data_IF_377053028645
#
_entry.id   IF_377053028645
#
_cell.length_a   1.000
_cell.length_b   1.000
_cell.length_c   1.000
_cell.angle_alpha   90.00
_cell.angle_beta   90.00
_cell.angle_gamma   90.00
#
_symmetry.space_group_name_H-M   'P 1'
#
loop_
_entity.id
_entity.type
_entity.pdbx_description
1 polymer ?
#
# COMPACT_ATOMS: atom_id res chain seq x y z
N UNK A 1 21.96 -32.64 21.13
CA UNK A 1 20.86 -32.80 20.39
C UNK A 1 21.59 -31.23 20.29
N UNK A 2 22.47 -31.23 19.07
CA UNK A 2 22.10 -29.59 18.51
C UNK A 2 21.61 -29.63 17.36
N UNK A 3 20.30 -28.80 17.62
CA UNK A 3 19.87 -28.49 16.62
C UNK A 3 20.59 -27.32 15.54
N UNK A 4 20.70 -27.35 14.80
CA UNK A 4 21.03 -26.75 13.97
C UNK A 4 19.67 -26.33 12.83
N UNK A 5 19.42 -25.00 13.20
CA UNK A 5 18.51 -24.42 12.88
C UNK A 5 19.29 -23.92 11.40
N UNK A 6 19.54 -25.32 10.42
CA UNK A 6 20.34 -24.92 9.35
C UNK A 6 18.69 -24.64 8.08
N UNK A 7 18.43 -23.38 7.96
CA UNK A 7 18.21 -22.69 6.52
C UNK A 7 16.85 -23.76 6.33
N UNK A 8 16.05 -23.55 7.03
CA UNK A 8 14.67 -24.36 5.97
C UNK A 8 14.57 -23.30 4.49
N UNK A 9 14.68 -24.09 3.78
CA UNK A 9 14.38 -22.96 2.54
C UNK A 9 12.67 -22.02 2.76
N UNK A 10 12.53 -20.91 2.80
CA UNK A 10 11.62 -20.17 3.28
C UNK A 10 10.22 -20.29 2.25
N UNK A 11 10.56 -20.79 1.51
CA UNK A 11 9.87 -21.05 0.41
C UNK A 11 9.76 -22.27 -1.04
N UNK A 12 8.99 -22.62 -1.40
CA UNK A 12 8.79 -23.15 -3.19
C UNK A 12 8.04 -22.60 -3.97
N UNK A 13 9.13 -22.81 -5.23
CA UNK A 13 8.71 -22.36 -6.75
C UNK A 13 8.40 -23.71 -7.21
N UNK A 14 6.94 -23.83 -6.71
CA UNK A 14 6.54 -25.28 -7.27
C UNK A 14 5.87 -25.72 -9.10
N UNK A 15 5.53 -24.05 -9.28
CA UNK A 15 5.40 -24.30 -11.49
C UNK A 15 5.91 -22.91 -11.73
N UNK A 16 6.08 -22.86 -13.23
CA UNK A 16 6.28 -21.32 -13.36
C UNK A 16 6.16 -22.00 -15.36
N UNK A 17 4.89 -21.66 -15.41
CA UNK A 17 4.53 -22.19 -16.55
C UNK A 17 4.16 -20.83 -17.58
N UNK A 18 5.20 -20.74 -18.79
CA UNK A 18 4.83 -19.56 -19.56
C UNK A 18 4.16 -19.95 -20.54
N UNK A 19 3.18 -19.35 -21.15
CA UNK A 19 1.97 -19.47 -22.42
C UNK A 19 1.29 -18.61 -22.97
N UNK A 20 1.66 -18.74 -23.88
CA UNK A 20 0.92 -18.27 -25.30
C UNK A 20 -0.61 -18.78 -26.15
N UNK A 21 -1.30 -19.32 -25.17
CA UNK A 21 -2.52 -20.37 -25.16
C UNK A 21 -3.88 -19.46 -26.70
N UNK A 22 -3.17 -17.80 -26.86
CA UNK A 22 -4.29 -17.09 -27.40
C UNK A 22 -3.83 -16.89 -28.63
N UNK A 23 -2.88 -17.24 -28.83
CA UNK A 23 -2.78 -17.63 -30.76
C UNK A 23 -2.69 -18.67 -30.77
N UNK A 24 -2.58 -18.05 -32.57
CA UNK A 24 -2.45 -19.41 -33.34
C UNK A 24 -1.59 -20.29 -32.96
N UNK A 25 -0.41 -20.37 -32.10
CA UNK A 25 0.69 -20.85 -32.54
C UNK A 25 0.36 -20.98 -30.49
N UNK A 26 -0.40 -21.35 -30.35
CA UNK A 26 -0.03 -21.54 -28.65
C UNK A 26 1.11 -22.35 -28.37
N UNK A 27 2.13 -22.24 -27.14
CA UNK A 27 3.07 -22.74 -26.58
C UNK A 27 2.63 -23.06 -25.08
N UNK A 28 3.16 -23.87 -24.26
CA UNK A 28 3.35 -23.86 -22.57
C UNK A 28 4.58 -24.58 -22.41
N UNK A 29 5.21 -23.83 -21.92
CA UNK A 29 6.94 -24.56 -20.99
C UNK A 29 6.77 -24.06 -19.83
N UNK A 30 6.91 -25.02 -19.17
CA UNK A 30 7.55 -24.80 -17.69
C UNK A 30 8.80 -24.23 -17.84
N UNK A 31 9.38 -23.03 -17.01
CA UNK A 31 10.16 -22.57 -16.82
C UNK A 31 11.03 -22.40 -15.62
N UNK A 32 10.28 -23.04 -14.30
CA UNK A 32 10.88 -23.23 -12.95
C UNK A 32 12.61 -23.52 -13.14
N UNK A 33 12.97 -24.31 -13.89
CA UNK A 33 14.16 -24.57 -13.59
C UNK A 33 15.22 -23.48 -14.41
N UNK A 34 15.07 -22.60 -15.07
CA UNK A 34 15.68 -21.26 -15.50
C UNK A 34 15.39 -20.26 -14.97
N UNK A 35 14.76 -20.17 -14.01
CA UNK A 35 14.17 -19.28 -13.19
C UNK A 35 15.28 -18.96 -11.94
N UNK A 36 16.37 -18.07 -11.93
CA UNK A 36 16.97 -18.23 -10.63
C UNK A 36 16.77 -17.41 -9.24
N UNK A 37 16.00 -15.83 -9.67
CA UNK A 37 15.13 -15.51 -8.75
C UNK A 37 14.47 -14.58 -9.26
N UNK A 38 12.89 -13.81 -8.64
CA UNK A 38 12.22 -12.95 -8.90
C UNK A 38 11.62 -12.45 -7.88
N UNK A 39 11.09 -10.98 -7.69
CA UNK A 39 10.41 -10.15 -7.04
C UNK A 39 9.24 -9.48 -7.69
N UNK A 40 8.56 -9.37 -6.54
CA UNK A 40 6.79 -9.27 -6.36
C UNK A 40 7.12 -8.17 -5.40
N UNK A 41 6.22 -6.75 -6.40
CA UNK A 41 6.08 -6.40 -6.00
C UNK A 41 4.25 -5.66 -5.30
N UNK A 42 4.10 -5.01 -3.95
CA UNK A 42 2.90 -4.23 -3.68
C UNK A 42 2.96 -2.69 -3.32
N UNK A 43 1.76 -2.14 -3.45
CA UNK A 43 1.21 -1.01 -3.25
C UNK A 43 0.13 -0.58 -3.05
N UNK A 44 0.04 0.01 -1.52
CA UNK A 44 -1.28 0.41 -1.49
C UNK A 44 -2.30 1.10 -2.35
N UNK A 45 -1.98 1.93 -3.00
CA UNK A 45 -2.28 2.78 -4.54
C UNK A 45 -2.53 2.33 -5.34
N UNK A 46 -2.42 0.66 -5.54
CA UNK A 46 -1.87 0.12 -6.68
C UNK A 46 -2.76 -0.62 -6.95
N UNK A 47 -4.12 -1.22 -7.61
CA UNK A 47 -4.98 -1.96 -7.53
C UNK A 47 -4.27 -3.27 -8.55
N UNK A 48 -2.74 -3.43 -8.72
CA UNK A 48 -2.70 -4.61 -9.52
C UNK A 48 -1.18 -4.53 -8.59
N UNK A 49 -0.70 -6.07 -9.13
CA UNK A 49 1.08 -6.48 -8.90
C UNK A 49 1.65 -6.33 -10.08
N UNK A 50 2.90 -5.88 -9.61
CA UNK A 50 3.80 -6.33 -10.71
C UNK A 50 5.04 -7.18 -10.28
N UNK A 51 5.59 -7.64 -11.31
CA UNK A 51 7.24 -8.58 -10.86
C UNK A 51 7.74 -8.55 -11.36
N UNK A 52 9.10 -9.22 -11.48
CA UNK A 52 10.37 -8.90 -11.81
C UNK A 52 10.97 -10.84 -11.68
N UNK A 53 11.07 -11.39 -13.30
CA UNK A 53 11.78 -12.16 -12.75
C UNK A 53 12.98 -12.56 -13.92
N UNK A 54 14.37 -13.28 -13.37
CA UNK A 54 15.72 -13.03 -13.63
C UNK A 54 15.93 -14.59 -14.13
N UNK A 55 16.15 -14.41 -15.68
CA UNK A 55 16.19 -15.96 -16.30
C UNK A 55 17.46 -16.31 -16.64
N UNK A 56 17.74 -17.34 -16.61
CA UNK A 56 18.92 -17.54 -17.34
C UNK A 56 18.65 -18.66 -18.47
N UNK A 57 18.84 -18.15 -19.24
CA UNK A 57 18.41 -18.90 -20.83
C UNK A 57 19.39 -19.47 -21.58
N UNK A 58 19.76 -20.63 -21.63
CA UNK A 58 20.88 -21.62 -22.18
C UNK A 58 20.36 -22.15 -23.28
N UNK A 59 18.71 -22.24 -24.11
CA UNK A 59 18.44 -22.95 -25.08
C UNK A 59 17.69 -21.74 -26.31
N UNK A 60 18.19 -20.82 -26.23
CA UNK A 60 17.42 -20.04 -27.25
C UNK A 60 16.00 -19.52 -27.15
N UNK A 61 15.30 -19.66 -26.21
CA UNK A 61 14.03 -19.47 -26.01
C UNK A 61 13.02 -18.77 -25.91
N UNK A 62 14.12 -17.38 -26.12
CA UNK A 62 13.15 -16.24 -26.90
C UNK A 62 12.87 -16.58 -28.17
N UNK A 63 13.73 -16.99 -29.00
CA UNK A 63 14.45 -17.08 -30.90
C UNK A 63 13.77 -18.19 -30.79
N UNK A 64 13.15 -19.11 -30.13
CA UNK A 64 12.22 -20.49 -30.28
C UNK A 64 11.01 -20.21 -30.47
N UNK A 65 10.46 -19.65 -29.43
CA UNK A 65 8.92 -19.44 -29.50
C UNK A 65 8.92 -17.68 -29.68
N UNK A 66 9.06 -17.44 -30.66
CA UNK A 66 8.76 -16.17 -30.86
C UNK A 66 7.72 -14.48 -29.88
N UNK A 67 9.00 -14.42 -28.60
CA UNK A 67 8.59 -13.69 -27.39
C UNK A 67 8.45 -12.47 -28.37
N UNK A 68 7.21 -12.11 -28.10
CA UNK A 68 6.82 -10.22 -28.72
C UNK A 68 6.32 -9.43 -27.12
N UNK A 69 6.55 -10.16 -26.15
CA UNK A 69 5.15 -9.43 -24.91
C UNK A 69 3.96 -9.89 -25.10
N UNK A 70 3.46 -9.81 -23.82
CA UNK A 70 2.20 -10.14 -23.68
C UNK A 70 1.98 -11.86 -23.69
N UNK A 71 3.21 -13.09 -23.43
CA UNK A 71 2.51 -14.13 -22.66
C UNK A 71 2.56 -13.74 -21.50
N UNK A 72 1.76 -15.11 -20.83
CA UNK A 72 1.23 -15.21 -19.79
C UNK A 72 2.04 -16.31 -18.98
N UNK A 73 2.31 -15.55 -17.81
CA UNK A 73 3.64 -16.20 -16.92
C UNK A 73 2.38 -16.41 -15.58
N UNK A 74 2.29 -18.09 -15.23
CA UNK A 74 1.39 -18.53 -14.31
C UNK A 74 2.51 -18.59 -13.25
N UNK A 75 2.55 -18.69 -12.01
CA UNK A 75 3.29 -18.94 -11.05
C UNK A 75 2.69 -19.55 -9.89
N UNK A 76 3.19 -20.87 -9.35
CA UNK A 76 2.76 -21.14 -7.94
C UNK A 76 3.84 -20.91 -6.88
N UNK A 77 3.85 -20.42 -5.89
CA UNK A 77 4.81 -20.85 -4.16
C UNK A 77 4.28 -21.05 -3.36
N UNK A 78 4.48 -22.06 -2.84
CA UNK A 78 4.39 -22.69 -1.83
C UNK A 78 5.55 -22.36 -0.43
N UNK A 79 4.94 -22.14 0.80
CA UNK A 79 5.68 -22.27 1.60
C UNK A 79 6.19 -23.20 2.21
N UNK A 80 7.18 -23.23 2.64
CA UNK A 80 8.29 -24.25 2.90
C UNK A 80 7.95 -24.88 4.34
N UNK A 81 6.86 -25.56 4.68
CA UNK A 81 7.03 -26.33 5.70
C UNK A 81 6.31 -27.42 6.17
N UNK A 82 6.91 -28.69 6.54
CA UNK A 82 6.93 -30.07 6.44
C UNK A 82 5.26 -30.45 7.95
N UNK A 83 4.58 -29.41 8.06
CA UNK A 83 3.69 -29.64 8.67
C UNK A 83 2.64 -28.85 8.35
N UNK A 84 1.94 -27.89 7.45
CA UNK A 84 1.23 -27.51 7.05
C UNK A 84 0.76 -27.96 5.72
N UNK A 85 -0.76 -28.52 5.15
CA UNK A 85 -0.97 -28.68 4.16
C UNK A 85 -0.55 -27.33 3.14
N UNK A 86 0.60 -27.02 2.91
CA UNK A 86 1.16 -26.06 2.19
C UNK A 86 0.02 -25.02 1.47
N UNK A 87 -0.50 -23.77 1.84
CA UNK A 87 -1.08 -22.91 1.37
C UNK A 87 -0.28 -22.13 0.35
N UNK A 88 -0.74 -22.46 -1.01
CA UNK A 88 -0.20 -22.20 -2.70
C UNK A 88 -1.26 -21.06 -2.94
N UNK A 89 -0.34 -20.35 -3.35
CA UNK A 89 -0.08 -18.92 -4.01
C UNK A 89 -0.03 -18.68 -5.20
N UNK A 90 -1.29 -19.02 -6.08
CA UNK A 90 -0.91 -18.70 -7.51
C UNK A 90 -1.44 -17.65 -7.81
N UNK A 91 -0.81 -17.04 -9.23
CA UNK A 91 -0.73 -15.55 -9.80
C UNK A 91 -0.34 -15.70 -11.04
N UNK A 92 -1.05 -14.99 -11.75
CA UNK A 92 -0.89 -14.68 -13.17
C UNK A 92 -0.48 -13.71 -13.50
N UNK A 93 0.70 -13.48 -14.48
CA UNK A 93 0.69 -12.45 -14.99
C UNK A 93 1.23 -12.45 -16.12
N UNK A 94 1.38 -10.70 -16.93
CA UNK A 94 1.91 -11.06 -18.29
C UNK A 94 3.00 -10.24 -18.13
N UNK A 95 4.06 -10.78 -19.61
CA UNK A 95 5.19 -10.30 -19.44
C UNK A 95 5.00 -8.58 -20.67
N UNK A 96 5.51 -7.53 -20.03
CA UNK A 96 5.12 -6.48 -20.65
C UNK A 96 6.08 -5.65 -21.35
N UNK A 97 7.48 -5.93 -20.65
CA UNK A 97 9.06 -6.07 -21.13
C UNK A 97 9.54 -7.00 -21.06
N UNK A 98 10.32 -7.44 -21.92
CA UNK A 98 11.77 -8.01 -22.13
C UNK A 98 12.65 -7.17 -21.93
N UNK A 99 13.95 -7.28 -21.18
CA UNK A 99 15.36 -6.62 -20.54
C UNK A 99 16.28 -7.94 -21.28
N UNK A 100 17.16 -7.64 -22.00
CA UNK A 100 18.42 -8.68 -21.80
C UNK A 100 20.00 -7.96 -21.50
N UNK A 101 19.92 -8.52 -20.21
CA UNK A 101 20.67 -7.33 -19.40
C UNK A 101 22.10 -8.28 -19.40
N UNK A 102 22.83 -9.22 -19.82
CA UNK A 102 23.93 -9.70 -20.15
C UNK A 102 24.24 -11.14 -21.24
N UNK A 103 24.93 -11.09 -21.84
CA UNK A 103 25.35 -12.07 -22.25
C UNK A 103 26.54 -12.97 -21.52
N UNK A 104 26.59 -13.80 -20.88
CA UNK A 104 27.44 -14.27 -19.36
C UNK A 104 28.31 -15.09 -20.22
N UNK A 105 28.28 -16.01 -21.52
CA UNK A 105 28.97 -17.03 -22.45
C UNK A 105 29.05 -16.97 -23.56
N UNK A 106 29.38 -17.57 -24.45
CA UNK A 106 28.95 -17.99 -26.02
C UNK A 106 27.39 -18.01 -26.30
N UNK A 107 26.78 -19.11 -24.69
CA UNK A 107 25.80 -20.00 -24.74
C UNK A 107 24.61 -19.54 -23.53
N UNK A 108 24.83 -18.43 -23.16
CA UNK A 108 23.91 -18.52 -21.64
C UNK A 108 23.68 -17.17 -21.75
N UNK A 109 22.41 -16.83 -22.22
CA UNK A 109 21.63 -15.64 -21.60
C UNK A 109 21.26 -14.80 -20.22
N UNK A 110 21.56 -13.57 -20.05
CA UNK A 110 20.34 -13.46 -18.34
C UNK A 110 19.43 -12.24 -19.04
N UNK A 111 18.02 -13.11 -18.85
CA UNK A 111 16.80 -12.34 -19.56
C UNK A 111 16.47 -11.32 -17.82
N UNK A 112 15.72 -10.14 -18.43
CA UNK A 112 14.82 -9.88 -17.10
C UNK A 112 13.38 -9.64 -17.59
N UNK A 113 12.72 -10.48 -16.96
CA UNK A 113 10.80 -10.51 -17.59
C UNK A 113 10.28 -9.29 -16.97
N UNK A 114 10.33 -8.25 -17.28
CA UNK A 114 8.95 -6.96 -16.50
C UNK A 114 7.83 -7.50 -16.82
N UNK A 115 6.70 -8.05 -15.19
CA UNK A 115 5.50 -8.62 -15.40
C UNK A 115 5.05 -7.53 -14.84
N UNK A 116 3.24 -7.56 -15.08
CA UNK A 116 2.38 -7.16 -14.63
C UNK A 116 1.23 -7.72 -14.30
N UNK A 117 0.42 -7.90 -13.54
CA UNK A 117 -0.71 -8.77 -13.43
C UNK A 117 -1.83 -8.56 -14.08
N UNK A 118 -2.20 -9.75 -14.82
CA UNK A 118 -2.82 -10.46 -16.27
C UNK A 118 -4.33 -9.17 -16.05
N UNK A 119 -5.03 -8.70 -15.08
CA UNK A 119 -6.17 -8.08 -15.32
C UNK A 119 -5.72 -6.29 -15.43
N UNK A 120 -4.39 -6.08 -15.63
CA UNK A 120 -4.20 -4.47 -16.03
C UNK A 120 -4.15 -4.37 -17.40
N UNK A 121 -3.51 -5.48 -17.83
CA UNK A 121 -3.32 -5.80 -19.46
C UNK A 121 -5.16 -5.98 -20.36
N UNK A 122 -5.95 -6.43 -19.48
CA UNK A 122 -6.87 -6.49 -19.80
C UNK A 122 -7.67 -4.95 -20.05
N UNK A 123 -7.50 -4.24 -18.74
CA UNK A 123 -8.08 -2.69 -18.43
C UNK A 123 -7.73 -2.03 -19.50
N UNK A 124 -6.66 -1.93 -19.80
CA UNK A 124 -5.56 -1.23 -21.14
C UNK A 124 -6.91 -1.15 -22.17
N UNK A 125 -7.05 -2.58 -22.23
CA UNK A 125 -7.98 -3.19 -23.88
C UNK A 125 -9.29 -2.23 -23.84
N UNK A 126 -9.90 -1.98 -22.91
CA UNK A 126 -10.89 -1.09 -23.07
C UNK A 126 -10.95 0.12 -22.04
N UNK A 127 -11.99 0.79 -22.54
CA UNK A 127 -12.33 2.81 -22.06
C UNK A 127 -13.42 2.16 -21.57
N UNK A 128 -14.28 3.07 -20.27
CA UNK A 128 -15.59 3.43 -19.97
C UNK A 128 -16.03 4.40 -20.11
N UNK A 129 -17.35 4.67 -21.13
CA UNK A 129 -18.10 5.99 -20.98
C UNK A 129 -19.24 5.71 -20.62
N UNK A 130 -19.53 5.50 -19.69
CA UNK A 130 -20.95 5.47 -18.96
C UNK A 130 -21.15 5.99 -17.60
N UNK A 131 -22.82 5.99 -17.55
CA UNK A 131 -22.96 6.84 -16.19
C UNK A 131 -23.19 5.73 -14.86
N UNK A 132 -22.54 5.60 -13.56
CA UNK A 132 -22.89 5.17 -12.51
C UNK A 132 -23.58 5.77 -11.16
N UNK A 133 -24.70 5.33 -10.89
CA UNK A 133 -24.90 5.79 -9.33
C UNK A 133 -25.03 4.76 -8.29
N UNK A 134 -24.68 5.49 -7.37
CA UNK A 134 -23.99 4.52 -5.71
C UNK A 134 -23.34 5.47 -5.32
N UNK A 135 -22.90 4.78 -4.22
CA UNK A 135 -21.75 4.84 -3.48
C UNK A 135 -20.58 4.46 -4.48
N UNK A 136 -19.13 5.25 -3.83
CA UNK A 136 -18.03 5.72 -4.67
C UNK A 136 -17.64 3.80 -5.05
N UNK A 137 -17.56 3.25 -3.95
CA UNK A 137 -17.50 1.68 -3.21
C UNK A 137 -17.82 1.01 -4.04
N UNK A 138 -19.51 0.85 -4.17
CA UNK A 138 -19.90 0.16 -4.80
C UNK A 138 -20.06 0.14 -6.31
N UNK A 139 -19.63 1.81 -6.88
CA UNK A 139 -19.20 1.84 -8.23
C UNK A 139 -17.98 1.14 -8.88
N UNK A 140 -16.56 1.22 -7.92
CA UNK A 140 -15.63 0.54 -8.03
C UNK A 140 -16.00 -1.14 -8.22
N UNK A 141 -16.52 -1.27 -7.20
CA UNK A 141 -16.78 -2.67 -6.92
C UNK A 141 -17.23 -3.45 -8.89
N UNK A 142 -18.43 -2.42 -8.82
CA UNK A 142 -19.12 -3.10 -10.11
C UNK A 142 -18.27 -3.05 -11.41
N UNK A 143 -16.97 -2.10 -11.68
CA UNK A 143 -16.13 -1.68 -12.70
C UNK A 143 -15.54 -2.58 -12.54
N UNK A 144 -15.03 -3.42 -11.76
CA UNK A 144 -14.42 -4.26 -11.88
C UNK A 144 -14.54 -5.77 -11.87
N UNK A 145 -15.80 -6.06 -11.68
CA UNK A 145 -16.70 -7.32 -11.50
C UNK A 145 -17.31 -7.34 -13.01
N UNK A 146 -17.77 -6.53 -13.73
CA UNK A 146 -18.33 -6.33 -14.81
C UNK A 146 -17.22 -6.01 -16.22
N UNK A 147 -15.99 -5.37 -15.70
CA UNK A 147 -14.89 -5.27 -16.98
C UNK A 147 -13.79 -6.09 -16.69
N UNK A 148 -13.37 -6.65 -15.56
CA UNK A 148 -12.31 -7.43 -15.12
C UNK A 148 -12.12 -9.10 -14.45
N UNK A 149 -14.10 -9.10 -14.26
CA UNK A 149 -13.87 -10.46 -13.51
C UNK A 149 -13.12 -10.52 -12.17
N UNK A 150 -13.18 -9.14 -11.67
CA UNK A 150 -12.17 -9.60 -9.89
C UNK A 150 -13.47 -8.71 -9.30
N UNK A 151 -13.46 -9.60 -8.33
CA UNK A 151 -13.90 -8.96 -6.76
C UNK A 151 -13.07 -8.21 -6.31
N UNK A 152 -14.49 -6.90 -5.57
CA UNK A 152 -13.19 -5.77 -4.55
C UNK A 152 -14.20 -6.34 -3.30
N UNK A 153 -13.00 -6.34 -2.15
CA UNK A 153 -13.54 -7.14 -1.07
C UNK A 153 -13.55 -4.96 -0.27
N UNK A 154 -14.63 -4.51 0.34
CA UNK A 154 -14.47 -3.51 0.59
C UNK A 154 -14.37 -3.51 2.43
N UNK A 155 -13.95 -3.14 3.16
CA UNK A 155 -13.13 -3.18 4.43
C UNK A 155 -13.04 -1.94 4.60
N UNK A 156 -13.63 -2.09 6.02
CA UNK A 156 -13.94 -0.40 6.70
C UNK A 156 -15.24 0.11 6.68
N UNK A 157 -15.90 1.63 6.83
CA UNK A 157 -16.53 2.28 6.55
C UNK A 157 -17.10 2.45 5.21
N UNK A 158 -18.19 2.37 4.95
CA UNK A 158 -18.94 3.09 3.47
C UNK A 158 -18.21 4.22 2.94
N UNK A 159 -18.27 4.66 2.03
CA UNK A 159 -17.88 5.53 1.22
C UNK A 159 -18.88 6.64 2.05
N UNK A 160 -18.93 8.01 2.02
CA UNK A 160 -19.60 9.26 2.24
C UNK A 160 -20.37 9.59 0.99
N UNK A 161 -21.87 8.94 1.21
CA UNK A 161 -23.07 9.65 0.30
C UNK A 161 -23.05 8.78 -1.18
N UNK A 162 -24.30 8.97 -1.85
CA UNK A 162 -24.42 8.48 -3.09
C UNK A 162 -24.04 9.35 -4.07
N UNK A 163 -23.18 9.29 -5.57
CA UNK A 163 -22.82 10.23 -6.03
C UNK A 163 -23.79 9.53 -7.91
N UNK A 164 -24.10 10.70 -9.02
CA UNK A 164 -24.15 10.39 -9.78
C UNK A 164 -22.87 10.45 -10.71
N UNK A 165 -22.22 9.96 -11.00
CA UNK A 165 -21.21 10.36 -11.94
C UNK A 165 -20.90 9.22 -13.58
N UNK A 166 -20.46 10.28 -14.43
CA UNK A 166 -20.36 9.79 -16.03
C UNK A 166 -18.65 9.28 -16.30
N UNK A 167 -18.48 8.62 -16.04
CA UNK A 167 -16.80 8.08 -16.35
C UNK A 167 -16.15 8.50 -17.45
N UNK A 168 -15.25 9.50 -17.76
CA UNK A 168 -14.95 10.54 -18.70
C UNK A 168 -13.87 9.26 -19.68
N UNK A 169 -14.22 8.66 -20.37
CA UNK A 169 -13.81 7.33 -20.84
C UNK A 169 -11.81 6.96 -20.56
N UNK A 170 -12.29 6.23 -19.32
CA UNK A 170 -11.22 6.14 -18.91
C UNK A 170 -10.88 4.88 -19.13
N UNK A 171 -9.81 3.85 -18.99
CA UNK A 171 -9.74 2.56 -18.87
C UNK A 171 -10.26 2.07 -17.02
N UNK A 172 -10.53 1.00 -16.69
CA UNK A 172 -11.22 0.18 -15.54
C UNK A 172 -10.13 0.67 -14.86
N UNK A 173 -9.20 0.47 -14.48
CA UNK A 173 -8.01 1.06 -13.82
C UNK A 173 -7.72 2.71 -12.95
N UNK A 174 -8.18 3.18 -14.17
CA UNK A 174 -8.17 4.46 -13.90
C UNK A 174 -9.22 5.45 -13.59
N UNK A 175 -10.20 4.66 -14.22
CA UNK A 175 -11.54 5.12 -13.83
C UNK A 175 -11.83 4.90 -11.74
N UNK A 176 -11.44 3.58 -11.48
CA UNK A 176 -11.05 3.50 -10.17
C UNK A 176 -10.36 3.95 -9.31
N UNK A 177 -9.39 4.72 -9.69
CA UNK A 177 -8.10 5.59 -9.40
C UNK A 177 -9.23 7.19 -9.39
N UNK A 178 -9.74 7.32 -10.25
CA UNK A 178 -10.30 9.11 -10.47
C UNK A 178 -11.42 8.43 -9.54
N UNK A 179 -12.42 7.86 -9.60
CA UNK A 179 -13.11 7.86 -8.47
C UNK A 179 -12.62 7.49 -6.73
N UNK A 180 -11.43 6.92 -6.45
CA UNK A 180 -10.75 6.88 -5.48
C UNK A 180 -10.61 8.01 -4.85
N UNK A 181 -10.24 9.06 -5.51
CA UNK A 181 -9.69 10.31 -5.17
C UNK A 181 -10.56 11.47 -5.03
N UNK A 182 -11.94 10.66 -5.10
CA UNK A 182 -13.48 11.00 -4.41
C UNK A 182 -13.55 10.83 -3.09
N UNK A 183 -13.04 9.61 -3.06
CA UNK A 183 -13.86 9.01 -1.77
C UNK A 183 -12.90 9.19 -0.65
N UNK A 184 -14.35 9.73 0.30
CA UNK A 184 -13.64 9.69 1.94
C UNK A 184 -14.40 9.01 2.99
N UNK A 185 -14.13 8.96 3.73
CA UNK A 185 -14.95 8.39 4.81
C UNK A 185 -15.55 9.07 5.59
N UNK A 186 -16.14 9.12 6.52
CA UNK A 186 -16.73 9.82 8.04
C UNK A 186 -16.40 10.68 8.44
N UNK A 187 -15.04 10.38 9.02
CA UNK A 187 -13.87 10.89 9.51
C UNK A 187 -12.99 11.50 8.65
N UNK A 188 -13.33 11.66 7.61
CA UNK A 188 -12.51 12.22 6.72
C UNK A 188 -11.28 11.44 6.67
N UNK A 189 -10.92 10.03 6.22
CA UNK A 189 -10.13 9.10 5.93
C UNK A 189 -9.92 9.04 4.53
N UNK A 190 -8.70 8.95 4.08
CA UNK A 190 -8.71 8.50 2.71
C UNK A 190 -8.91 7.21 2.19
N UNK A 191 -9.23 6.79 0.96
CA UNK A 191 -9.36 5.30 0.99
C UNK A 191 -8.40 5.23 -0.19
N UNK A 192 -7.62 3.43 0.23
CA UNK A 192 -6.86 2.89 -0.69
C UNK A 192 -7.23 1.40 -1.52
N UNK A 193 -7.21 1.18 -2.59
CA UNK A 193 -7.31 0.46 -3.34
C UNK A 193 -6.02 -0.48 -3.99
N UNK A 194 -5.94 -1.93 -3.25
CA UNK A 194 -4.67 -2.52 -4.27
C UNK A 194 -4.85 -3.68 -4.14
N UNK A 195 -4.25 -4.49 -4.28
CA UNK A 195 -3.86 -5.73 -4.75
C UNK A 195 -2.88 -6.34 -3.87
N UNK A 196 -3.05 -7.66 -3.47
CA UNK A 196 -1.97 -8.29 -2.16
C UNK A 196 -1.40 -9.73 -2.58
N UNK A 197 -0.30 -10.21 -2.36
CA UNK A 197 -0.10 -11.05 -3.17
C UNK A 197 -1.22 -12.99 -2.33
N UNK A 198 -1.35 -13.00 -0.92
CA UNK A 198 -2.36 -13.79 -0.58
C UNK A 198 -3.77 -13.99 -1.08
N UNK A 199 -3.91 -13.10 -2.16
CA UNK A 199 -5.43 -13.42 -2.40
C UNK A 199 -6.07 -13.01 -3.91
N UNK A 200 -7.03 -13.13 -4.48
CA UNK A 200 -7.34 -12.99 -6.21
C UNK A 200 -7.99 -11.72 -5.86
N UNK A 201 -8.58 -11.20 -4.98
CA UNK A 201 -9.33 -10.25 -4.71
C UNK A 201 -8.54 -9.04 -4.64
N UNK A 202 -9.13 -7.91 -5.17
CA UNK A 202 -8.77 -6.49 -4.67
C UNK A 202 -9.58 -5.43 -3.42
N UNK A 203 -8.60 -5.45 -2.45
CA UNK A 203 -8.88 -4.50 -1.14
C UNK A 203 -8.78 -3.10 -1.23
N UNK A 204 -10.48 -2.61 -0.88
CA UNK A 204 -10.37 -1.19 -1.10
C UNK A 204 -10.73 -1.36 0.80
N UNK A 205 -10.22 -0.06 1.52
CA UNK A 205 -9.89 0.27 2.48
C UNK A 205 -9.52 1.66 3.05
N UNK A 206 -10.21 2.06 4.00
CA UNK A 206 -9.94 3.56 4.64
C UNK A 206 -9.24 3.61 5.10
N UNK A 207 -8.17 4.63 6.17
CA UNK A 207 -7.35 5.03 6.06
C UNK A 207 -7.29 4.75 8.45
N UNK A 208 -8.57 4.85 8.59
CA UNK A 208 -9.19 4.84 9.59
C UNK A 208 -9.76 3.42 10.34
N UNK A 209 -9.83 2.76 8.95
CA UNK A 209 -10.19 1.32 9.40
C UNK A 209 -8.59 0.47 9.06
N UNK A 210 -7.69 1.09 8.49
CA UNK A 210 -6.58 0.05 8.81
C UNK A 210 -5.63 0.42 10.22
N UNK A 211 -5.85 1.56 10.51
CA UNK A 211 -5.52 1.98 12.07
C UNK A 211 -6.05 1.66 13.29
N UNK A 212 -7.49 0.93 12.87
CA UNK A 212 -8.13 0.06 13.95
C UNK A 212 -7.70 -0.94 13.96
N UNK A 213 -7.30 -1.75 13.56
CA UNK A 213 -6.98 -3.38 13.15
C UNK A 213 -5.54 -3.17 14.31
N UNK A 214 -5.62 -4.59 14.89
CA UNK A 214 -4.59 -4.78 16.32
C UNK A 214 -3.42 -4.77 15.19
N UNK A 215 -2.15 -4.44 16.06
CA UNK A 215 -1.08 -4.38 15.10
C UNK A 215 -0.67 -6.09 15.16
N UNK A 216 -0.28 -6.64 13.77
CA UNK A 216 0.10 -7.49 13.46
C UNK A 216 0.86 -8.93 14.75
N UNK A 217 2.28 -7.75 15.04
CA UNK A 217 3.14 -8.51 15.37
C UNK A 217 3.65 -7.90 17.47
N UNK A 218 2.16 -7.51 17.48
CA UNK A 218 2.21 -6.54 19.28
C UNK A 218 3.05 -7.63 20.24
N UNK A 219 2.64 -9.23 19.74
CA UNK A 219 4.05 -10.30 20.83
C UNK A 219 5.55 -10.08 20.20
N UNK A 220 5.79 -9.91 19.40
CA UNK A 220 6.75 -10.13 18.80
C UNK A 220 7.04 -8.93 17.80
N UNK A 221 7.41 -7.52 17.97
CA UNK A 221 7.70 -6.73 17.44
C UNK A 221 8.73 -6.82 16.29
N UNK A 222 9.39 -6.49 15.44
CA UNK A 222 10.06 -5.94 14.66
C UNK A 222 11.21 -5.69 14.96
N UNK A 223 12.33 -5.96 15.66
CA UNK A 223 13.59 -5.30 16.11
C UNK A 223 14.52 -5.17 15.66
N UNK A 224 15.60 -3.67 15.39
CA UNK A 224 16.69 -3.72 15.06
C UNK A 224 17.86 -4.07 16.21
N UNK A 225 18.34 -4.59 16.39
CA UNK A 225 19.32 -5.30 17.39
C UNK A 225 20.82 -5.71 16.89
N UNK A 226 21.61 -4.88 16.27
CA UNK A 226 22.86 -5.23 15.34
C UNK A 226 23.59 -6.49 16.10
N UNK A 227 23.39 -5.98 17.38
CA UNK A 227 24.70 -6.50 18.51
C UNK A 227 24.33 -7.75 19.38
N UNK A 228 23.08 -8.21 19.12
CA UNK A 228 22.37 -9.29 19.41
C UNK A 228 21.41 -10.32 18.68
N UNK A 229 22.04 -9.46 17.83
CA UNK A 229 21.52 -11.07 16.38
C UNK A 229 21.89 -12.30 16.70
N UNK A 230 23.01 -12.37 17.01
CA UNK A 230 23.60 -13.94 17.41
C UNK A 230 22.96 -14.57 18.62
N UNK A 231 22.75 -13.55 19.73
CA UNK A 231 22.19 -13.76 20.64
C UNK A 231 20.48 -14.19 20.80
N UNK A 232 19.78 -13.98 19.91
CA UNK A 232 18.56 -14.08 19.62
C UNK A 232 18.22 -15.53 19.49
N UNK A 233 17.20 -15.99 20.17
CA UNK A 233 16.90 -17.51 19.93
C UNK A 233 15.29 -17.75 19.94
N UNK A 234 15.52 -18.92 18.85
CA UNK A 234 14.00 -19.19 18.15
C UNK A 234 13.12 -17.91 17.52
N UNK A 235 12.12 -17.96 17.90
CA UNK A 235 11.17 -16.97 17.50
C UNK A 235 11.75 -15.36 16.98
N UNK A 236 12.39 -15.08 17.65
CA UNK A 236 13.24 -13.38 17.53
C UNK A 236 14.31 -13.27 16.20
N UNK A 237 14.45 -14.68 16.24
CA UNK A 237 15.54 -14.59 14.98
C UNK A 237 14.45 -13.99 13.99
N UNK A 238 13.35 -14.40 13.53
CA UNK A 238 12.44 -14.17 12.29
C UNK A 238 12.23 -12.80 12.19
N UNK A 239 11.97 -12.14 13.54
CA UNK A 239 11.30 -10.50 13.82
C UNK A 239 12.54 -9.32 13.82
N UNK A 240 13.65 -10.09 13.65
CA UNK A 240 15.31 -9.62 13.31
C UNK A 240 15.05 -8.50 12.39
N UNK A 241 15.55 -7.29 12.27
CA UNK A 241 14.92 -6.57 11.05
C UNK A 241 16.76 -6.80 11.00
N UNK A 242 17.28 -7.39 9.12
CA UNK A 242 18.39 -7.39 8.04
C UNK A 242 18.83 -5.94 7.62
N UNK A 243 17.88 -5.40 7.60
CA UNK A 243 18.16 -4.15 6.79
C UNK A 243 17.28 -2.96 7.19
N UNK A 244 17.81 -1.58 7.34
CA UNK A 244 17.04 -0.99 7.60
C UNK A 244 17.31 0.91 6.73
N UNK A 245 16.45 1.77 6.27
CA UNK A 245 16.45 2.74 5.30
C UNK A 245 15.33 3.50 5.82
N UNK A 246 15.50 5.03 6.43
CA UNK A 246 14.71 6.33 6.92
C UNK A 246 15.28 6.71 5.88
N UNK A 247 13.99 7.35 4.95
CA UNK A 247 14.16 8.42 4.17
C UNK A 247 13.65 9.93 4.78
N UNK A 248 14.43 10.73 5.15
CA UNK A 248 14.16 11.78 5.43
C UNK A 248 13.20 12.98 4.71
N UNK A 249 12.24 12.54 4.10
CA UNK A 249 11.14 13.27 3.49
C UNK A 249 10.84 14.13 4.11
N UNK A 250 10.78 14.75 4.93
CA UNK A 250 10.30 15.94 6.08
C UNK A 250 10.38 17.27 5.07
N UNK A 251 9.55 17.36 3.35
CA UNK A 251 9.59 18.35 2.96
C UNK A 251 8.08 19.20 3.64
N UNK A 252 8.64 19.71 4.46
CA UNK A 252 7.53 20.43 5.50
C UNK A 252 7.10 21.89 4.68
N UNK A 253 8.09 22.65 3.70
CA UNK A 253 8.28 23.69 3.33
C UNK A 253 7.00 23.21 1.69
N UNK A 254 6.79 22.05 1.16
CA UNK A 254 6.00 21.96 0.27
C UNK A 254 4.57 21.49 1.30
N UNK A 255 4.30 20.89 1.80
CA UNK A 255 3.11 20.58 2.77
C UNK A 255 2.93 21.85 3.48
N UNK A 256 3.15 22.91 3.67
CA UNK A 256 3.04 24.11 4.12
C UNK A 256 2.36 24.84 3.05
N UNK A 257 3.44 25.09 1.75
CA UNK A 257 3.03 25.38 0.77
C UNK A 257 2.39 25.05 -0.35
N UNK A 258 1.42 23.40 0.20
CA UNK A 258 0.64 23.07 -0.74
C UNK A 258 -0.71 23.32 0.51
N UNK A 259 -1.05 24.07 1.51
CA UNK A 259 -2.10 24.15 2.53
C UNK A 259 -2.52 23.18 3.67
N UNK A 260 -1.36 21.98 3.23
CA UNK A 260 -1.85 20.79 3.96
C UNK A 260 -1.84 20.52 5.55
N UNK A 261 -1.08 21.60 5.88
CA UNK A 261 -0.75 22.07 7.38
C UNK A 261 -1.70 22.82 7.96
N UNK A 262 -1.70 24.27 7.47
CA UNK A 262 -3.02 25.09 7.65
C UNK A 262 -3.37 26.11 6.25
N UNK A 263 -4.47 25.95 6.06
CA UNK A 263 -5.06 26.37 5.15
C UNK A 263 -6.35 26.99 5.13
N UNK A 264 -6.56 27.49 3.67
CA UNK A 264 -8.04 28.65 3.34
C UNK A 264 -8.67 28.17 2.37
N UNK A 265 -9.82 27.37 2.19
CA UNK A 265 -10.45 26.97 0.73
C UNK A 265 -11.87 27.34 0.65
N UNK A 266 -11.58 27.81 -0.65
CA UNK A 266 -12.82 28.55 -1.13
C UNK A 266 -13.84 27.81 -2.30
N UNK A 267 -14.64 27.49 -1.72
CA UNK A 267 -15.30 26.37 -2.78
C UNK A 267 -16.54 27.28 -3.60
N UNK A 268 -16.70 27.03 -5.02
CA UNK A 268 -17.84 27.84 -5.29
C UNK A 268 -18.36 26.21 -6.49
N UNK A 269 -19.86 26.85 -5.77
CA UNK A 269 -20.76 25.41 -6.57
C UNK A 269 -21.01 26.32 -7.91
N UNK A 270 -20.99 25.94 -9.08
CA UNK A 270 -21.44 26.44 -10.32
C UNK A 270 -22.65 26.44 -10.47
N UNK A 271 -23.38 25.27 -9.83
CA UNK A 271 -24.99 25.12 -10.22
C UNK A 271 -26.09 26.21 -9.08
N UNK A 272 -25.43 26.00 -8.29
CA UNK A 272 -25.94 27.04 -7.04
C UNK A 272 -25.88 28.19 -6.57
N UNK A 273 -23.97 28.56 -7.27
CA UNK A 273 -23.99 30.19 -7.61
C UNK A 273 -23.90 30.75 -5.77
N UNK A 274 -23.58 29.58 -5.01
CA UNK A 274 -23.14 30.01 -3.26
C UNK A 274 -21.83 29.69 -2.81
N UNK A 275 -20.87 30.52 -2.62
CA UNK A 275 -19.40 30.11 -2.29
C UNK A 275 -19.81 29.93 -0.76
N UNK A 276 -18.20 28.49 -0.48
CA UNK A 276 -18.50 28.79 1.00
C UNK A 276 -17.38 28.09 1.51
N UNK A 277 -16.82 28.56 2.65
CA UNK A 277 -15.33 28.56 3.20
C UNK A 277 -14.96 27.59 4.36
N UNK A 278 -13.84 27.11 3.90
CA UNK A 278 -13.34 25.88 4.95
C UNK A 278 -12.03 26.23 5.13
N UNK A 279 -11.96 26.12 6.67
CA UNK A 279 -10.40 26.55 7.21
C UNK A 279 -10.17 25.41 7.42
N UNK A 280 -9.24 24.57 7.25
CA UNK A 280 -8.23 23.34 7.95
C UNK A 280 -7.11 23.73 8.69
N UNK A 281 -7.02 22.98 9.62
CA UNK A 281 -6.25 23.07 10.33
C UNK A 281 -5.65 21.32 11.37
N UNK A 282 -4.44 20.62 10.55
CA UNK A 282 -4.37 19.57 10.58
C UNK A 282 -4.30 19.19 12.19
N UNK A 283 -3.63 19.49 13.08
CA UNK A 283 -3.37 19.88 14.60
C UNK A 283 -4.81 19.23 15.17
N UNK A 284 -5.49 20.26 14.44
CA UNK A 284 -7.08 20.27 15.18
C UNK A 284 -7.78 19.08 14.68
N UNK A 285 -7.88 18.38 13.33
CA UNK A 285 -8.38 17.26 13.39
C UNK A 285 -7.74 16.38 13.46
N UNK A 286 -6.66 16.13 13.60
CA UNK A 286 -5.62 15.28 14.22
C UNK A 286 -5.80 14.61 15.73
N UNK A 287 -6.06 15.90 16.66
CA UNK A 287 -6.64 15.70 17.65
C UNK A 287 -8.10 15.17 18.02
N UNK A 288 -9.09 15.45 17.18
CA UNK A 288 -10.43 15.17 16.74
C UNK A 288 -10.32 13.36 16.58
N UNK A 289 -9.12 12.75 15.71
CA UNK A 289 -9.56 11.39 15.64
C UNK A 289 -8.10 10.76 16.78
N UNK A 290 -7.80 11.50 17.42
CA UNK A 290 -7.15 10.92 18.92
C UNK A 290 -7.68 10.61 19.98
N UNK A 291 -8.95 11.48 19.82
CA UNK A 291 -10.09 11.76 20.84
C UNK A 291 -10.99 10.31 21.00
N UNK A 292 -11.13 10.14 19.62
CA UNK A 292 -11.78 8.92 19.03
C UNK A 292 -11.30 7.65 18.98
N UNK A 293 -10.13 7.43 19.62
CA UNK A 293 -9.31 6.35 19.65
C UNK A 293 -8.87 5.31 18.48
N UNK A 294 -8.95 6.20 17.21
CA UNK A 294 -8.95 5.58 16.19
C UNK A 294 -7.78 4.93 15.56
N UNK A 295 -6.85 5.69 16.35
CA UNK A 295 -5.15 5.93 16.28
C UNK A 295 -4.52 4.87 17.29
N UNK A 296 -4.57 3.76 17.63
CA UNK A 296 -4.39 2.90 18.51
C UNK A 296 -3.73 3.37 19.64
N UNK A 297 -4.27 3.13 20.87
CA UNK A 297 -3.79 3.01 22.07
C UNK A 297 -4.04 4.83 23.11
N UNK A 298 -4.17 4.86 23.66
CA UNK A 298 -4.63 5.35 24.90
C UNK A 298 -3.50 7.31 24.92
N UNK A 299 -2.73 7.12 23.90
CA UNK A 299 -1.86 8.24 23.96
C UNK A 299 -1.93 9.31 23.00
N UNK A 300 -2.05 10.28 23.30
CA UNK A 300 -2.30 11.87 22.66
C UNK A 300 -0.56 11.39 21.55
N UNK A 301 -1.08 11.29 20.13
CA UNK A 301 -0.45 11.61 19.12
C UNK A 301 -0.63 12.77 18.27
N UNK A 302 0.91 13.68 18.11
CA UNK A 302 0.92 14.79 17.72
C UNK A 302 1.84 14.84 16.07
N UNK A 303 1.17 15.52 15.03
CA UNK A 303 1.45 15.47 13.80
C UNK A 303 2.91 16.01 14.35
N UNK A 304 3.07 17.22 14.81
CA UNK A 304 4.37 18.00 15.53
C UNK A 304 4.31 18.20 16.65
N UNK A 305 5.23 18.15 17.43
CA UNK A 305 5.29 17.93 18.72
C UNK A 305 4.68 19.31 19.45
N UNK A 306 4.41 18.99 20.60
CA UNK A 306 3.45 20.62 21.30
C UNK A 306 4.19 21.53 21.60
N UNK A 307 5.54 21.82 21.51
CA UNK A 307 6.28 22.61 21.18
C UNK A 307 6.84 23.35 20.05
N UNK A 308 6.15 22.57 18.88
CA UNK A 308 6.67 23.25 17.51
C UNK A 308 5.50 24.35 16.91
N UNK A 309 6.40 25.76 17.85
CA UNK A 309 5.51 26.79 17.67
C UNK A 309 6.58 28.00 17.12
N UNK A 310 5.45 29.11 16.27
CA UNK A 310 6.49 30.17 15.70
C UNK A 310 5.89 31.24 16.44
N UNK A 311 6.45 32.10 17.01
CA UNK A 311 5.63 32.87 17.54
C UNK A 311 4.73 32.45 18.51
N UNK A 312 4.94 31.68 19.57
CA UNK A 312 4.09 31.05 20.02
C UNK A 312 2.59 30.90 19.86
N UNK A 313 2.33 30.46 18.32
CA UNK A 313 1.47 30.15 17.56
C UNK A 313 1.88 28.60 17.09
N UNK A 314 0.87 27.72 16.86
CA UNK A 314 0.81 26.13 16.61
C UNK A 314 1.16 26.74 15.02
N UNK A 315 2.15 25.53 14.19
CA UNK A 315 2.24 26.19 12.57
C UNK A 315 0.88 25.54 11.67
N UNK A 316 0.09 24.82 12.21
CA UNK A 316 -1.04 24.59 11.48
C UNK A 316 -2.19 25.63 11.77
N UNK A 317 -1.85 26.83 12.54
CA UNK A 317 -2.91 28.23 12.66
C UNK A 317 -2.72 28.40 12.13
N UNK A 318 -1.49 28.62 11.20
CA UNK A 318 -1.17 29.99 9.98
C UNK A 318 -1.63 29.43 8.76
N UNK A 319 -2.68 30.45 8.07
CA UNK A 319 -3.45 29.94 7.07
C UNK A 319 -2.58 30.56 5.81
N UNK A 320 -1.34 29.39 5.30
CA UNK A 320 0.17 29.53 4.80
C UNK A 320 -0.70 29.58 3.26
N UNK A 321 -1.96 29.08 2.88
CA UNK A 321 -1.94 28.60 1.60
C UNK A 321 -3.92 29.45 1.47
N UNK A 322 -4.12 30.25 0.74
CA UNK A 322 -5.49 30.24 -0.12
C UNK A 322 -5.95 29.95 -1.06
N UNK A 323 -6.82 28.39 -1.39
CA UNK A 323 -6.86 28.11 -2.62
C UNK A 323 -8.42 28.14 -2.58
N UNK A 324 -8.65 29.13 -4.30
CA UNK A 324 -10.38 28.99 -4.51
C UNK A 324 -10.35 27.42 -5.71
N UNK A 325 -11.39 26.57 -5.43
CA UNK A 325 -11.90 25.77 -6.19
C UNK A 325 -13.33 25.60 -6.83
N UNK A 326 -13.06 25.71 -8.08
CA UNK A 326 -14.89 25.50 -8.17
C UNK A 326 -15.01 23.86 -8.54
N UNK A 327 -16.33 23.93 -7.82
CA UNK A 327 -16.47 22.66 -8.01
C UNK A 327 -18.60 22.96 -8.91
N UNK A 328 -18.82 21.73 -8.95
CA UNK A 328 -20.13 21.63 -9.62
C UNK A 328 -21.09 20.48 -8.98
N UNK A 329 -21.74 20.54 -8.17
CA UNK A 329 -23.30 19.79 -7.94
C UNK A 329 -23.99 18.72 -9.39
N UNK A 330 -23.24 19.35 -10.46
CA UNK A 330 -24.04 19.01 -11.42
C UNK A 330 -24.40 18.15 -11.67
N UNK A 331 -25.59 17.63 -11.82
CA UNK A 331 -26.40 16.55 -12.22
C UNK A 331 -28.01 17.66 -12.66
N UNK A 332 -27.87 17.74 -14.17
CA UNK A 332 -29.11 18.18 -14.73
C UNK A 332 -30.28 17.15 -14.84
N UNK A 333 -31.23 17.10 -13.82
CA UNK A 333 -31.86 16.11 -13.51
C UNK A 333 -33.12 16.93 -13.42
N UNK A 334 -34.43 16.87 -14.34
CA UNK A 334 -35.61 17.59 -14.13
C UNK A 334 -36.75 17.08 -12.90
N UNK A 335 -35.71 16.15 -12.02
CA UNK A 335 -36.79 15.68 -10.84
C UNK A 335 -35.79 16.51 -9.46
N UNK A 336 -36.48 17.38 -8.98
CA UNK A 336 -36.38 18.05 -7.57
C UNK A 336 -35.63 17.19 -6.74
N UNK A 337 -36.24 15.74 -6.72
CA UNK A 337 -36.15 14.74 -5.68
C UNK A 337 -34.51 13.97 -5.34
N UNK A 338 -33.91 13.77 -7.07
CA UNK A 338 -33.35 13.36 -7.00
C UNK A 338 -32.02 14.18 -6.89
N UNK A 339 -31.87 15.65 -6.80
CA UNK A 339 -31.13 16.56 -6.81
C UNK A 339 -30.47 16.62 -5.85
N UNK A 340 -31.34 16.81 -4.20
CA UNK A 340 -30.92 16.41 -2.94
C UNK A 340 -29.87 15.86 -2.77
N UNK A 341 -30.23 14.28 -3.40
CA UNK A 341 -29.22 12.89 -2.93
C UNK A 341 -28.03 13.34 -3.42
N UNK A 342 -27.75 14.19 -4.52
CA UNK A 342 -25.91 14.58 -5.48
C UNK A 342 -25.65 15.83 -4.39
N UNK A 343 -26.20 16.57 -3.33
CA UNK A 343 -25.64 17.62 -3.61
C UNK A 343 -24.95 17.10 -2.23
N UNK A 344 -24.87 16.02 -1.66
CA UNK A 344 -24.06 15.65 -0.29
C UNK A 344 -22.37 15.41 -1.30
N UNK A 345 -21.71 14.93 -2.10
CA UNK A 345 -20.81 15.19 -2.50
C UNK A 345 -19.76 16.65 -2.40
N UNK A 346 -20.77 17.92 -2.44
CA UNK A 346 -20.43 19.55 -2.41
C UNK A 346 -21.01 20.04 -1.40
N UNK A 347 -21.21 18.99 -0.03
CA UNK A 347 -21.41 20.15 1.30
C UNK A 347 -20.14 19.88 1.65
N UNK A 348 -20.28 21.98 2.87
CA UNK A 348 -19.00 22.35 3.08
C UNK A 348 -18.27 20.84 4.45
N UNK A 349 -18.87 20.18 4.94
CA UNK A 349 -18.57 18.97 5.63
C UNK A 349 -17.95 18.25 4.82
N UNK A 350 -17.98 17.46 3.41
CA UNK A 350 -17.96 17.48 2.80
C UNK A 350 -16.35 17.59 2.01
N UNK A 351 -16.48 18.59 1.85
CA UNK A 351 -15.03 19.45 1.15
C UNK A 351 -14.07 19.30 2.07
N UNK A 352 -14.05 19.72 3.55
CA UNK A 352 -13.57 19.29 4.57
C UNK A 352 -12.91 18.19 4.77
N UNK A 353 -13.74 17.49 4.96
CA UNK A 353 -13.35 15.73 4.55
C UNK A 353 -12.30 15.43 3.96
N UNK A 354 -12.24 15.91 2.43
CA UNK A 354 -11.66 15.68 1.67
C UNK A 354 -10.39 16.27 1.49
N UNK A 355 -10.63 17.96 2.08
CA UNK A 355 -9.20 18.50 2.20
C UNK A 355 -8.16 17.76 3.89
N UNK A 356 -9.10 17.05 4.20
CA UNK A 356 -8.43 16.37 5.92
C UNK A 356 -7.53 15.12 5.11
N UNK A 357 -8.29 14.08 4.30
CA UNK A 357 -8.10 13.07 3.60
C UNK A 357 -6.37 12.93 2.86
N UNK A 358 -6.34 14.49 2.54
CA UNK A 358 -5.73 14.60 1.77
C UNK A 358 -4.09 14.92 2.34
N UNK A 359 -4.36 15.70 3.07
CA UNK A 359 -3.63 15.76 4.50
C UNK A 359 -2.96 14.75 4.80
N UNK A 360 -4.16 13.64 5.23
CA UNK A 360 -3.48 12.56 5.93
C UNK A 360 -2.51 11.17 5.63
N UNK A 361 -3.28 11.57 4.02
CA UNK A 361 -2.39 10.61 2.99
C UNK A 361 -0.87 11.61 2.77
N UNK A 362 -0.53 12.62 2.57
CA UNK A 362 0.79 13.44 2.84
C UNK A 362 1.46 12.93 3.94
N UNK A 363 0.53 13.30 5.27
CA UNK A 363 1.57 12.84 6.39
C UNK A 363 1.77 11.06 6.28
N UNK A 364 1.38 10.62 5.74
CA UNK A 364 1.16 9.21 6.11
C UNK A 364 2.95 8.91 5.22
N UNK A 365 3.49 10.11 4.27
CA UNK A 365 3.88 9.47 3.30
C UNK A 365 5.39 10.53 3.86
N UNK A 366 5.54 11.34 4.98
CA UNK A 366 6.31 12.61 5.06
C UNK A 366 7.31 11.68 5.51
N UNK A 367 7.52 10.59 6.51
CA UNK A 367 8.57 9.82 7.42
C UNK A 367 8.09 8.07 6.93
N UNK A 368 8.60 7.87 5.79
CA UNK A 368 8.62 6.66 5.07
C UNK A 368 10.07 6.02 5.81
N UNK A 369 9.51 4.83 6.68
CA UNK A 369 10.89 3.65 6.68
C UNK A 369 10.47 2.48 5.86
N UNK A 370 11.91 1.95 5.34
CA UNK A 370 12.25 0.90 4.74
C UNK A 370 12.92 0.16 5.54
N UNK A 371 12.22 -1.06 5.88
CA UNK A 371 12.96 -2.58 6.86
C UNK A 371 12.91 -3.27 5.65
N UNK A 372 13.94 -4.30 5.77
CA UNK A 372 14.16 -5.74 5.00
C UNK A 372 14.06 -6.44 6.49
N UNK A 373 12.96 -7.64 6.73
CA UNK A 373 12.82 -8.52 7.25
C UNK A 373 12.62 -10.14 6.42
N UNK A 374 12.59 -10.93 7.02
CA UNK A 374 12.52 -12.77 6.79
C UNK A 374 10.55 -12.78 6.32
N UNK A 375 10.64 -13.02 5.10
CA UNK A 375 9.45 -12.76 4.34
C UNK A 375 7.91 -13.88 4.68
N UNK A 376 8.48 -14.74 5.52
CA UNK A 376 7.72 -16.24 5.82
C UNK A 376 6.75 -15.78 6.49
N UNK A 377 5.84 -15.01 7.42
CA UNK A 377 4.88 -14.66 7.57
C UNK A 377 3.87 -13.85 6.62
N UNK A 378 4.50 -13.89 5.69
CA UNK A 378 3.49 -12.64 4.65
C UNK A 378 3.00 -13.88 3.61
N UNK A 379 3.68 -14.93 3.55
CA UNK A 379 2.62 -16.54 2.77
C UNK A 379 1.86 -17.12 3.57
N UNK A 380 1.44 -16.25 4.68
CA UNK A 380 0.78 -17.66 5.69
C UNK A 380 -0.97 -17.87 4.76
N UNK A 381 -1.19 -16.92 3.90
CA UNK A 381 -2.77 -16.86 3.28
C UNK A 381 -3.40 -16.45 3.78
N UNK A 382 -5.16 -16.83 3.58
CA UNK A 382 -6.17 -15.83 3.74
C UNK A 382 -6.32 -14.57 3.71
N UNK A 383 -5.86 -14.22 5.18
CA UNK A 383 -6.37 -12.82 6.04
C UNK A 383 -4.74 -12.54 6.66
N UNK A 384 -3.49 -12.69 6.24
CA UNK A 384 -2.45 -12.44 7.05
C UNK A 384 -1.63 -11.90 5.46
N UNK A 385 -2.62 -10.50 4.82
CA UNK A 385 -2.08 -9.50 3.91
C UNK A 385 -0.98 -8.86 4.43
N UNK A 386 0.36 -8.49 3.43
CA UNK A 386 1.28 -7.69 3.54
C UNK A 386 0.93 -6.26 3.75
N UNK A 387 0.65 -5.77 2.58
CA UNK A 387 0.20 -3.94 2.85
C UNK A 387 -1.26 -3.89 3.49
N UNK A 388 -1.69 -2.65 3.67
CA UNK A 388 -2.28 -2.17 4.75
C UNK A 388 -2.57 -2.77 6.37
N UNK A 389 -1.69 -3.57 6.59
CA UNK A 389 -0.90 -4.10 7.93
C UNK A 389 -0.60 -2.93 9.08
N UNK A 390 -0.56 -2.99 9.99
CA UNK A 390 0.18 -2.28 11.38
C UNK A 390 0.88 -2.87 11.84
N UNK A 391 2.00 -2.98 11.91
CA UNK A 391 3.53 -3.69 12.27
C UNK A 391 4.13 -2.23 13.46
N UNK A 392 4.46 -3.34 14.53
CA UNK A 392 5.20 -2.78 15.66
C UNK A 392 6.54 -2.69 15.19
N UNK A 393 7.67 -1.42 15.11
CA UNK A 393 9.07 -1.44 14.66
C UNK A 393 9.63 -0.98 15.88
N UNK A 394 10.92 -1.52 16.72
CA UNK A 394 11.59 -1.08 17.67
C UNK A 394 13.21 -0.95 17.07
N UNK A 395 13.50 0.37 17.57
CA UNK A 395 15.30 0.97 17.07
C UNK A 395 15.97 0.81 19.14
N UNK A 396 16.62 -0.05 19.15
CA UNK A 396 17.30 -0.17 20.82
C UNK A 396 18.11 1.24 20.01
N UNK A 397 17.97 1.70 21.25
CA UNK A 397 18.82 3.12 21.40
C UNK A 397 20.34 2.92 21.49
N UNK A 398 20.90 3.53 21.11
CA UNK A 398 22.65 3.58 21.03
C UNK A 398 23.13 3.80 22.71
N UNK A 399 22.38 4.54 23.18
CA UNK A 399 22.89 5.01 24.80
C UNK A 399 22.61 4.11 25.65
N UNK A 400 21.73 2.84 25.32
CA UNK A 400 21.38 1.88 26.00
C UNK A 400 22.46 0.85 26.39
N UNK A 401 23.86 0.58 25.84
CA UNK A 401 24.97 -0.32 25.52
C UNK A 401 25.49 0.62 26.86
N UNK A 402 25.57 1.50 27.58
CA UNK A 402 26.20 1.52 29.49
C UNK A 402 25.62 0.65 29.96
N UNK A 403 26.70 0.30 30.50
CA UNK A 403 26.75 -1.51 31.20
C UNK A 403 26.62 -1.14 32.63
N UNK A 404 25.57 -0.02 33.24
CA UNK A 404 24.88 0.46 34.12
C UNK A 404 23.71 -0.21 34.51
N UNK A 405 22.59 -0.33 33.42
CA UNK A 405 21.11 -0.20 33.48
C UNK A 405 20.47 -1.58 32.79
N UNK A 406 20.16 -2.04 33.51
CA UNK A 406 19.76 -4.07 33.13
C UNK A 406 18.51 -3.46 31.85
N UNK A 407 17.94 -2.27 31.50
CA UNK A 407 16.78 -1.89 30.73
C UNK A 407 16.75 -1.54 29.61
N UNK A 408 16.55 -1.99 28.17
CA UNK A 408 17.10 -2.11 27.26
C UNK A 408 15.85 -0.54 26.68
N UNK A 409 16.27 0.20 26.19
CA UNK A 409 16.13 1.40 26.17
C UNK A 409 15.75 1.52 23.99
N UNK A 410 14.22 1.92 23.82
CA UNK A 410 14.03 2.16 22.47
C UNK A 410 14.38 3.77 22.30
N UNK A 411 14.88 3.59 21.45
CA UNK A 411 14.51 5.39 19.84
C UNK A 411 12.96 5.74 19.77
N UNK A 412 12.87 6.31 20.91
CA UNK A 412 11.27 7.05 20.60
C UNK A 412 11.22 7.98 19.69
N UNK A 413 11.64 8.30 18.46
CA UNK A 413 11.73 9.31 17.65
C UNK A 413 11.41 7.72 16.37
N UNK A 414 12.14 6.56 16.38
CA UNK A 414 11.91 6.05 15.56
C UNK A 414 11.19 4.41 15.49
N UNK A 415 11.23 4.01 16.83
CA UNK A 415 10.46 2.85 17.22
C UNK A 415 8.64 3.71 17.06
N UNK A 416 7.72 2.58 17.39
CA UNK A 416 6.37 2.63 17.06
C UNK A 416 5.58 1.89 16.40
N UNK A 417 3.97 2.06 16.11
CA UNK A 417 3.63 1.59 14.91
C UNK A 417 3.70 2.26 13.80
N UNK A 418 3.58 1.34 12.48
CA UNK A 418 3.66 1.68 11.27
C UNK A 418 2.61 0.74 10.50
N UNK A 419 2.32 1.93 9.11
CA UNK A 419 1.38 0.96 7.92
C UNK A 419 2.76 0.53 7.12
N UNK A 420 2.25 -0.85 6.95
CA UNK A 420 3.12 -0.91 5.41
C UNK A 420 2.03 -0.76 3.99
N UNK A 421 3.15 0.20 3.51
CA UNK A 421 2.64 1.07 2.38
C UNK A 421 2.51 0.75 1.11
N UNK A 422 4.11 -0.22 1.38
CA UNK A 422 4.48 -0.85 -0.17
C UNK A 422 5.34 -2.39 0.49
N UNK A 423 5.43 -3.29 -0.34
CA UNK A 423 5.80 -4.66 -0.40
C UNK A 423 6.79 -4.49 -1.44
N UNK A 424 7.99 -5.63 -1.02
CA UNK A 424 8.78 -6.19 -2.13
C UNK A 424 8.96 -7.81 -1.95
N UNK A 425 8.58 -8.53 -2.16
CA UNK A 425 8.97 -9.59 -1.93
C UNK A 425 9.84 -10.35 -2.55
N UNK A 426 11.20 -10.70 -2.23
CA UNK A 426 12.44 -10.94 -2.73
C UNK A 426 12.03 -12.55 -2.82
N UNK A 427 12.60 -13.27 -3.74
CA UNK A 427 12.66 -15.13 -3.59
C UNK A 427 14.16 -15.20 -4.48
N UNK A 428 15.01 -15.25 -4.15
CA UNK A 428 16.29 -15.56 -4.33
C UNK A 428 17.20 -16.88 -3.59
N UNK A 429 17.74 -18.11 -4.31
CA UNK A 429 18.23 -19.16 -3.56
C UNK A 429 17.97 -19.84 -2.21
N UNK A 430 16.30 -19.62 -2.58
CA UNK A 430 15.33 -20.50 -1.52
C UNK A 430 15.07 -20.01 -0.46
N UNK A 431 15.86 -18.49 -0.10
CA UNK A 431 15.31 -17.69 0.59
C UNK A 431 14.52 -16.44 0.07
N UNK A 432 13.59 -16.21 1.29
CA UNK A 432 12.32 -15.61 1.13
C UNK A 432 12.54 -14.01 2.27
N UNK A 433 12.79 -13.26 1.27
CA UNK A 433 13.13 -11.92 2.45
C UNK A 433 11.77 -10.78 1.95
N UNK A 434 11.53 -10.20 2.88
CA UNK A 434 10.86 -8.78 2.28
C UNK A 434 11.17 -7.44 2.56
N UNK A 435 11.48 -6.51 1.92
CA UNK A 435 11.30 -4.81 2.18
C UNK A 435 10.56 -4.41 2.25
N UNK A 436 9.65 -4.28 3.64
CA UNK A 436 8.66 -2.98 3.78
C UNK A 436 8.72 -1.61 3.58
N UNK A 437 7.79 -1.01 3.29
CA UNK A 437 8.16 0.55 3.09
C UNK A 437 6.93 0.82 3.73
N UNK A 438 7.35 1.45 4.69
CA UNK A 438 6.12 2.06 5.82
C UNK A 438 6.09 3.14 6.20
N UNK A 439 4.57 3.86 6.77
CA UNK A 439 4.14 5.31 6.93
C UNK A 439 3.65 4.78 8.36
N UNK A 440 4.03 6.34 9.59
CA UNK A 440 3.23 6.26 10.60
C UNK A 440 2.44 8.18 10.27
N UNK A 441 1.24 8.02 11.39
CA UNK A 441 0.85 9.23 11.48
C UNK A 441 1.20 9.76 12.63
N UNK A 442 2.24 10.75 12.80
CA UNK A 442 2.45 10.93 14.10
C UNK A 442 3.62 10.31 14.91
N UNK A 443 3.67 11.15 15.91
CA UNK A 443 4.89 10.56 16.90
C UNK A 443 4.24 9.91 18.35
N UNK A 444 4.61 8.91 18.85
CA UNK A 444 4.58 8.42 20.62
C UNK A 444 4.72 9.81 21.48
N UNK A 445 3.82 9.78 22.30
CA UNK A 445 4.65 11.09 23.27
C UNK A 445 5.05 10.80 24.63
N UNK A 446 5.22 8.89 24.61
CA UNK A 446 5.67 8.23 25.76
C UNK A 446 6.90 7.46 25.32
N UNK A 447 7.75 7.14 26.26
CA UNK A 447 8.77 5.94 26.21
C UNK A 447 8.09 4.51 26.52
N UNK A 448 8.75 4.09 24.94
CA UNK A 448 7.96 2.83 24.87
C UNK A 448 9.03 1.55 25.97
N UNK A 449 8.03 1.13 27.05
CA UNK A 449 8.79 -0.03 28.29
C UNK A 449 8.35 -1.26 28.10
N UNK A 450 8.94 -1.99 27.28
CA UNK A 450 8.30 -3.73 27.16
C UNK A 450 8.64 -4.22 28.17
#
# INVERSE_FOLDING_TARGET
>A
MSYTVEQQSEYVLNSAVLSNSERNTGFEIEIKNIVTSFQIFEHIEKPYLTAQFIIIDTSNLIQDYDFQGGEKLTIDIIQSEEQNDGISITKEFLIDKIEETSRTDETTDSIIFHCVEYHTFKSSLQNISRSYTGSIDSIISKIFSEYLERDVISLGEDGVGTIKVIIPNLNPIEAASWLKKRAVSNIGMPYFLYSVLGTKNLIMRDLGSIFSDPVMNINVPFVFAPSMASSLHGTHKYYNILDFKISETEDLQSLIGEGLVGGEYYFYDTMTAVPFRVEHNVEDNFRELSTLNLIGGDNERFVFGPDYKLNDKNISTYKSRSITQMSSSGVYNNGISNFKSYQQENSSSNHKRKIFARSMKAFLAKSPIQITVKGREFLTGDENYTIGKVIRILFIDNESTNENTSQILFDTKKSGDYVICAARHTFDNDVYNTTLSCGRLGSLSEEIVL
#
